data_IF_791610961840
#
_entry.id   IF_791610961840
#
_cell.length_a   1.000
_cell.length_b   1.000
_cell.length_c   1.000
_cell.angle_alpha   90.00
_cell.angle_beta   90.00
_cell.angle_gamma   90.00
#
_symmetry.space_group_name_H-M   'P 1'
#
loop_
_entity.id
_entity.type
_entity.pdbx_description
1 polymer ?
#
# COMPACT_ATOMS: atom_id res chain seq x y z
N UNK A 1 2.16 26.52 -0.78
CA UNK A 1 3.65 27.23 -0.74
C UNK A 1 4.37 26.68 0.75
N UNK A 2 3.39 27.01 1.45
CA UNK A 2 4.32 26.05 3.15
C UNK A 2 4.56 24.95 2.56
N UNK A 3 4.65 23.79 2.17
CA UNK A 3 4.28 22.52 2.31
C UNK A 3 5.81 22.22 0.87
N UNK A 4 5.92 23.63 0.02
CA UNK A 4 6.63 23.21 -1.17
C UNK A 4 7.85 23.83 -0.77
N UNK A 5 7.93 24.86 0.22
CA UNK A 5 9.10 25.11 0.64
C UNK A 5 9.97 24.30 1.77
N UNK A 6 9.12 23.18 2.86
CA UNK A 6 9.54 22.31 3.74
C UNK A 6 10.02 20.97 3.05
N UNK A 7 9.83 20.57 1.64
CA UNK A 7 9.89 19.44 1.50
C UNK A 7 11.16 19.93 -0.01
N UNK A 8 11.15 21.00 -0.39
CA UNK A 8 11.79 21.43 -1.39
C UNK A 8 13.56 20.89 -1.44
N UNK A 9 13.99 20.82 0.49
CA UNK A 9 15.63 20.91 0.35
C UNK A 9 15.52 19.13 0.52
N UNK A 10 14.32 18.26 0.13
CA UNK A 10 14.62 16.90 0.56
C UNK A 10 14.08 15.95 -1.06
N UNK A 11 13.39 16.67 -1.48
CA UNK A 11 12.68 16.24 -2.73
C UNK A 11 12.95 17.23 -4.14
N UNK A 12 13.10 16.44 -5.62
CA UNK A 12 12.94 17.79 -6.07
C UNK A 12 11.38 17.83 -6.17
N UNK A 13 11.54 19.29 -6.06
CA UNK A 13 9.89 19.73 -6.22
C UNK A 13 10.15 20.31 -7.82
N UNK A 14 9.58 19.86 -9.06
CA UNK A 14 9.46 20.25 -10.25
C UNK A 14 7.54 21.70 -10.48
N UNK A 15 7.42 22.49 -11.05
CA UNK A 15 6.37 22.64 -11.66
C UNK A 15 5.93 21.22 -12.79
N UNK A 16 4.19 21.55 -12.43
CA UNK A 16 4.05 20.25 -13.29
C UNK A 16 3.85 20.18 -14.86
N UNK A 17 4.24 21.38 -15.29
CA UNK A 17 4.82 22.31 -16.73
C UNK A 17 5.98 21.18 -17.44
N UNK A 18 6.51 21.06 -16.36
CA UNK A 18 8.09 20.20 -16.38
C UNK A 18 7.80 18.76 -16.43
N UNK A 19 6.54 18.50 -16.29
CA UNK A 19 6.47 17.29 -16.64
C UNK A 19 6.24 16.59 -17.58
N UNK A 20 7.81 15.53 -17.74
CA UNK A 20 8.27 14.88 -19.44
C UNK A 20 6.73 13.43 -19.85
N UNK A 21 6.20 13.49 -19.11
CA UNK A 21 5.46 12.39 -19.25
C UNK A 21 6.06 10.73 -18.93
N UNK A 22 7.02 10.65 -18.42
CA UNK A 22 7.60 9.80 -17.63
C UNK A 22 5.94 8.90 -16.82
N UNK A 23 6.19 7.55 -16.55
CA UNK A 23 4.97 6.88 -15.65
C UNK A 23 5.78 7.29 -14.16
N UNK A 24 4.47 6.90 -13.77
CA UNK A 24 4.54 6.69 -11.58
C UNK A 24 4.16 5.66 -11.44
N UNK A 25 4.44 5.10 -10.88
CA UNK A 25 3.62 4.46 -9.58
C UNK A 25 2.73 4.53 -8.80
N UNK A 26 2.88 5.53 -8.07
CA UNK A 26 1.71 6.09 -7.23
C UNK A 26 2.00 7.52 -6.85
N UNK A 27 0.51 8.22 -6.70
CA UNK A 27 1.18 9.57 -5.95
C UNK A 27 0.85 10.10 -4.60
N UNK A 28 0.92 10.62 -4.25
CA UNK A 28 0.94 11.23 -2.93
C UNK A 28 0.20 12.84 -3.27
N UNK A 29 -1.02 13.02 -2.54
CA UNK A 29 -1.75 13.74 -2.17
C UNK A 29 -1.85 14.77 -0.94
N UNK A 30 -2.26 16.09 -1.07
CA UNK A 30 -3.34 16.89 -0.17
C UNK A 30 -4.04 17.32 -0.58
N UNK A 31 -5.14 17.29 -0.57
CA UNK A 31 -6.57 18.35 -0.87
C UNK A 31 -7.00 19.17 0.52
N UNK A 32 -6.46 20.48 0.29
CA UNK A 32 -6.95 21.63 1.06
C UNK A 32 -8.64 21.99 1.24
N UNK A 33 -9.10 21.30 0.32
CA UNK A 33 -10.90 20.92 0.38
C UNK A 33 -11.26 19.92 0.03
N UNK A 34 -12.43 19.83 0.49
CA UNK A 34 -12.96 18.33 0.35
C UNK A 34 -13.73 18.69 -1.16
N UNK A 35 -14.05 19.76 -1.70
CA UNK A 35 -14.23 20.26 -3.61
C UNK A 35 -13.35 19.40 -4.24
N UNK A 36 -12.17 19.77 -4.04
CA UNK A 36 -11.15 19.70 -4.83
C UNK A 36 -11.01 18.03 -4.71
N UNK A 37 -10.86 17.54 -3.81
CA UNK A 37 -10.77 15.90 -3.33
C UNK A 37 -11.76 15.16 -4.13
N UNK A 38 -13.24 15.61 -3.85
CA UNK A 38 -14.14 15.41 -5.03
C UNK A 38 -13.71 14.90 -6.25
N UNK A 39 -13.74 16.49 -6.66
CA UNK A 39 -13.84 16.30 -8.10
C UNK A 39 -12.93 15.98 -8.66
N UNK A 40 -11.07 15.61 -8.16
CA UNK A 40 -10.27 14.47 -8.98
C UNK A 40 -11.22 13.22 -8.48
N UNK A 41 -11.48 12.23 -7.62
CA UNK A 41 -11.74 11.01 -6.86
C UNK A 41 -12.84 11.12 -8.20
N UNK A 42 -13.70 11.97 -8.23
CA UNK A 42 -15.21 11.54 -9.47
C UNK A 42 -14.26 11.32 -10.98
N UNK A 43 -13.50 11.97 -11.40
CA UNK A 43 -12.52 11.49 -12.79
C UNK A 43 -11.84 10.14 -12.15
N UNK A 44 -11.45 10.22 -11.26
CA UNK A 44 -9.72 9.14 -11.59
C UNK A 44 -10.64 7.88 -10.89
N UNK A 45 -11.32 7.65 -10.38
CA UNK A 45 -11.70 7.07 -9.59
C UNK A 45 -12.22 5.04 -10.26
N UNK A 46 -12.39 5.59 -12.11
CA UNK A 46 -12.46 4.20 -12.67
C UNK A 46 -11.22 3.63 -12.69
N UNK A 47 -10.23 4.28 -12.74
CA UNK A 47 -9.00 3.59 -13.28
C UNK A 47 -7.84 3.64 -12.23
N UNK A 48 -7.94 4.11 -10.76
CA UNK A 48 -7.60 4.65 -9.42
C UNK A 48 -8.15 4.21 -8.52
N UNK A 49 -7.50 3.42 -7.64
CA UNK A 49 -7.64 3.44 -6.16
C UNK A 49 -7.06 4.46 -5.13
N UNK A 50 -7.61 4.91 -4.32
CA UNK A 50 -7.71 5.95 -3.22
C UNK A 50 -7.42 5.34 -2.22
N UNK A 51 -6.27 5.74 -1.44
CA UNK A 51 -5.98 5.35 0.07
C UNK A 51 -6.03 7.01 0.70
N UNK A 52 -6.81 7.37 1.49
CA UNK A 52 -7.12 8.47 2.38
C UNK A 52 -6.55 8.17 3.63
N UNK A 53 -5.38 8.61 4.07
CA UNK A 53 -5.20 8.32 5.63
C UNK A 53 -5.84 9.20 6.36
N UNK A 54 -6.24 9.15 7.45
CA UNK A 54 -7.30 9.36 8.65
C UNK A 54 -5.78 9.99 9.47
N UNK A 55 -5.76 11.42 9.63
CA UNK A 55 -4.60 12.37 10.39
C UNK A 55 -5.40 12.98 11.58
N UNK A 56 -5.75 12.30 12.77
CA UNK A 56 -6.62 13.28 13.78
C UNK A 56 -6.29 14.44 13.61
N UNK A 57 -7.00 15.49 13.72
CA UNK A 57 -7.19 16.35 14.12
C UNK A 57 -6.29 17.51 12.90
N UNK A 58 -6.26 16.46 11.46
CA UNK A 58 -6.27 17.58 9.74
C UNK A 58 -7.32 17.86 9.66
N UNK A 59 -7.26 19.34 9.16
CA UNK A 59 -8.52 19.84 8.42
C UNK A 59 -8.18 19.46 6.97
N UNK A 60 -7.00 18.58 6.41
CA UNK A 60 -7.09 18.11 4.96
C UNK A 60 -6.81 16.83 4.82
N UNK A 61 -7.48 16.60 3.41
CA UNK A 61 -7.70 15.37 2.84
C UNK A 61 -6.08 14.95 2.58
N UNK A 62 -5.72 13.98 2.90
CA UNK A 62 -4.17 13.33 2.46
C UNK A 62 -4.09 11.83 2.05
N UNK A 63 -3.68 11.27 0.70
CA UNK A 63 -3.52 9.87 0.76
C UNK A 63 -2.77 9.94 -0.45
N UNK A 64 -2.92 8.52 -0.69
CA UNK A 64 -2.44 7.92 -2.12
C UNK A 64 -3.34 7.82 -3.07
N UNK A 65 -2.48 7.74 -4.67
CA UNK A 65 -3.70 7.72 -5.71
C UNK A 65 -2.49 6.10 -6.33
N UNK A 66 -3.06 5.09 -6.94
CA UNK A 66 -2.39 4.17 -7.16
C UNK A 66 -3.49 3.15 -8.48
N UNK A 67 -2.96 3.27 -9.25
CA UNK A 67 -3.46 2.44 -10.27
C UNK A 67 -3.59 0.95 -10.24
N UNK A 68 -5.43 0.97 -10.75
CA UNK A 68 -6.30 -0.20 -10.49
C UNK A 68 -5.34 -1.65 -11.09
N UNK A 69 -4.49 -1.48 -11.85
CA UNK A 69 -3.57 -2.77 -12.38
C UNK A 69 -2.34 -3.52 -11.31
N UNK A 70 -2.16 -2.19 -11.15
CA UNK A 70 -0.93 -2.63 -10.19
C UNK A 70 -0.90 -2.63 -8.55
N UNK A 71 -1.29 -3.11 -7.64
CA UNK A 71 -1.22 -3.96 -6.51
C UNK A 71 0.06 -4.79 -5.83
N UNK A 72 0.00 -4.96 -4.37
CA UNK A 72 1.19 -5.34 -4.24
C UNK A 72 0.83 -7.21 -4.53
N UNK A 73 -0.07 -7.80 -4.98
CA UNK A 73 -0.65 -9.04 -5.56
C UNK A 73 -0.36 -9.15 -6.61
N UNK A 74 -0.35 -8.50 -7.83
CA UNK A 74 -0.15 -8.26 -8.99
C UNK A 74 1.57 -8.25 -9.57
N UNK A 75 2.10 -7.23 -8.47
CA UNK A 75 3.44 -7.28 -8.10
C UNK A 75 4.05 -8.04 -7.65
N UNK A 76 3.21 -9.04 -6.69
CA UNK A 76 4.12 -10.63 -6.53
C UNK A 76 4.12 -12.14 -7.67
N UNK A 77 2.53 -11.74 -8.19
CA UNK A 77 2.65 -12.19 -9.62
C UNK A 77 3.20 -12.75 -10.64
N UNK A 78 3.88 -11.01 -11.16
CA UNK A 78 4.76 -10.69 -11.88
C UNK A 78 6.29 -11.13 -11.24
N UNK A 79 6.36 -10.92 -9.92
CA UNK A 79 8.23 -11.80 -9.45
C UNK A 79 8.07 -13.36 -9.80
N UNK A 80 6.88 -13.63 -9.50
CA UNK A 80 7.12 -15.00 -8.96
C UNK A 80 7.22 -15.69 -10.48
N UNK A 81 6.45 -15.26 -11.52
CA UNK A 81 6.78 -15.62 -13.03
C UNK A 81 8.08 -15.32 -13.15
N UNK A 82 8.70 -13.88 -13.02
CA UNK A 82 9.60 -13.71 -13.56
C UNK A 82 11.03 -14.56 -13.29
N UNK A 83 10.78 -15.39 -11.48
CA UNK A 83 11.68 -15.99 -11.20
C UNK A 83 11.30 -17.54 -11.39
N UNK A 84 10.64 -17.62 -12.17
CA UNK A 84 9.70 -18.99 -12.45
C UNK A 84 9.55 -19.90 -10.97
N UNK A 85 9.17 -19.21 -9.96
CA UNK A 85 8.73 -20.12 -8.51
C UNK A 85 7.18 -20.11 -8.34
N UNK A 86 6.94 -21.42 -7.52
CA UNK A 86 5.57 -21.45 -7.67
C UNK A 86 4.95 -21.35 -7.05
N UNK A 87 3.60 -20.21 -6.98
CA UNK A 87 3.08 -19.69 -6.40
C UNK A 87 2.13 -20.50 -5.21
N UNK A 88 2.16 -21.48 -4.64
CA UNK A 88 2.42 -22.72 -3.78
C UNK A 88 3.37 -22.00 -2.69
N UNK A 89 4.71 -21.74 -3.37
CA UNK A 89 5.84 -21.64 -2.46
C UNK A 89 5.51 -20.02 -1.94
N UNK A 90 4.50 -19.09 -1.91
CA UNK A 90 4.65 -17.76 -1.63
C UNK A 90 3.97 -18.06 -0.15
N UNK A 91 5.21 -16.42 0.80
CA UNK A 91 4.51 -16.08 2.18
C UNK A 91 3.98 -14.87 1.92
N UNK A 92 3.06 -14.49 2.14
CA UNK A 92 2.87 -12.72 2.16
C UNK A 92 2.52 -12.36 3.64
N UNK A 93 3.21 -11.73 4.70
CA UNK A 93 2.86 -10.52 5.49
C UNK A 93 2.20 -9.85 5.65
N UNK A 94 0.97 -9.02 6.25
CA UNK A 94 0.47 -7.88 6.23
C UNK A 94 0.07 -7.67 7.03
N UNK A 95 -0.37 -5.98 7.63
CA UNK A 95 -0.94 -5.90 8.97
C UNK A 95 -1.89 -4.23 8.45
N UNK A 96 -1.89 -3.82 7.41
CA UNK A 96 -3.16 -3.24 7.09
C UNK A 96 -3.88 -3.33 5.54
N UNK A 97 -4.78 -2.70 5.31
CA UNK A 97 -5.69 -3.13 3.96
C UNK A 97 -4.98 -3.10 2.66
N UNK A 98 -4.13 -2.41 2.44
CA UNK A 98 -2.76 -1.91 1.15
C UNK A 98 -1.93 -3.22 0.83
N UNK A 99 -2.71 -4.28 2.19
CA UNK A 99 -1.86 -5.72 2.07
C UNK A 99 -2.85 -6.57 1.31
N UNK A 100 -4.04 -6.08 1.08
CA UNK A 100 -5.22 -7.28 0.93
C UNK A 100 -4.93 -8.02 0.23
N UNK A 101 -4.87 -7.37 -1.32
CA UNK A 101 -4.46 -8.23 -2.80
C UNK A 101 -3.17 -9.06 -2.64
N UNK A 102 -2.25 -9.09 -1.75
CA UNK A 102 -0.88 -9.36 -1.16
C UNK A 102 -1.58 -11.01 -0.54
N UNK A 103 -2.13 -10.57 0.41
CA UNK A 103 -2.50 -11.55 1.64
C UNK A 103 -3.50 -12.50 0.88
N UNK A 104 -4.60 -12.20 -0.19
CA UNK A 104 -4.88 -13.03 -1.03
C UNK A 104 -4.51 -13.69 -2.61
N UNK A 105 -3.53 -13.30 -2.72
CA UNK A 105 -2.58 -13.56 -3.64
C UNK A 105 -1.97 -14.92 -3.30
N UNK A 106 -1.10 -14.77 -2.60
CA UNK A 106 0.16 -15.80 -1.78
C UNK A 106 -0.62 -17.32 -1.44
N UNK A 107 0.21 -18.41 -1.12
CA UNK A 107 -0.30 -19.54 -0.95
C UNK A 107 -0.71 -19.49 0.70
N UNK A 108 0.31 -18.57 1.47
CA UNK A 108 -0.14 -18.40 3.04
C UNK A 108 0.46 -16.48 3.40
N UNK A 109 -1.22 -16.53 3.60
CA UNK A 109 -1.23 -15.18 3.90
C UNK A 109 -1.02 -14.78 5.66
N UNK A 110 -0.21 -14.40 5.65
CA UNK A 110 -0.16 -14.10 7.28
C UNK A 110 -0.17 -12.95 7.76
N UNK A 111 -1.21 -12.56 8.90
CA UNK A 111 -1.54 -11.05 8.87
C UNK A 111 -1.49 -10.89 10.38
N UNK A 112 -0.09 -9.43 11.11
CA UNK A 112 0.20 -9.33 12.04
C UNK A 112 -1.04 -8.86 13.07
N UNK A 113 -1.03 -9.31 14.38
CA UNK A 113 -2.23 -9.38 15.61
C UNK A 113 -2.64 -8.25 15.77
N UNK A 114 -1.71 -6.91 15.50
CA UNK A 114 -1.88 -5.85 15.59
C UNK A 114 -2.56 -5.39 14.32
N UNK A 115 -2.71 -6.02 13.04
CA UNK A 115 -3.17 -5.58 12.02
C UNK A 115 -4.84 -5.40 12.16
N UNK A 116 -5.41 -5.00 10.73
CA UNK A 116 -6.48 -4.84 10.22
C UNK A 116 -7.42 -5.75 10.34
N UNK A 117 -8.53 -5.39 11.24
CA UNK A 117 -9.54 -6.81 11.74
C UNK A 117 -9.77 -7.02 10.22
N UNK A 118 -10.20 -6.75 9.12
CA UNK A 118 -10.62 -6.83 8.41
C UNK A 118 -9.74 -7.60 7.23
N UNK A 119 -8.40 -7.23 7.11
CA UNK A 119 -7.58 -8.27 7.28
C UNK A 119 -7.82 -9.44 7.11
N UNK A 120 -7.43 -9.65 8.73
CA UNK A 120 -7.57 -10.66 9.30
C UNK A 120 -8.62 -12.27 8.63
N UNK A 121 -9.93 -11.48 8.29
CA UNK A 121 -10.87 -11.91 7.92
C UNK A 121 -10.45 -12.79 6.57
N UNK A 122 -9.29 -12.81 5.89
CA UNK A 122 -8.71 -13.48 4.76
C UNK A 122 -7.79 -13.93 4.79
N UNK A 123 -7.07 -13.93 6.30
CA UNK A 123 -5.51 -14.68 6.44
C UNK A 123 -5.49 -16.03 6.69
N UNK A 124 -4.49 -16.94 6.41
CA UNK A 124 -4.47 -18.16 6.58
C UNK A 124 -4.18 -18.56 7.91
N UNK A 125 -3.04 -17.12 8.99
CA UNK A 125 -2.38 -17.47 9.94
C UNK A 125 -2.29 -15.84 10.66
N UNK A 126 -2.57 -16.06 11.90
CA UNK A 126 -2.36 -14.71 12.73
C UNK A 126 -1.20 -14.94 13.60
N UNK A 127 0.02 -13.71 12.93
CA UNK A 127 1.03 -14.20 14.04
C UNK A 127 0.92 -13.20 14.73
N UNK A 128 1.93 -12.76 16.04
CA UNK A 128 2.05 -12.08 17.22
C UNK A 128 2.35 -10.26 16.27
N UNK A 129 2.01 -9.89 17.17
CA UNK A 129 2.10 -8.19 16.96
C UNK A 129 3.51 -8.24 16.34
N UNK A 130 3.93 -6.84 16.05
CA UNK A 130 4.97 -6.58 15.39
C UNK A 130 6.20 -5.96 17.18
N UNK A 131 5.45 -5.59 18.20
CA UNK A 131 5.92 -5.14 19.30
C UNK A 131 6.25 -6.75 19.76
N UNK A 132 6.05 -8.07 19.41
CA UNK A 132 6.67 -8.93 19.68
C UNK A 132 7.11 -9.78 19.00
N UNK A 133 8.16 -9.34 18.03
CA UNK A 133 8.59 -9.79 17.28
C UNK A 133 8.08 -10.87 16.16
N UNK A 134 6.95 -10.78 15.77
CA UNK A 134 5.56 -11.74 15.19
C UNK A 134 6.47 -12.28 13.91
N UNK A 135 7.01 -11.45 12.90
CA UNK A 135 7.39 -12.13 11.79
C UNK A 135 8.75 -12.89 11.96
N UNK A 136 9.02 -12.79 12.96
CA UNK A 136 10.57 -13.87 13.81
C UNK A 136 9.95 -15.09 13.89
N UNK A 137 8.88 -15.46 15.10
CA UNK A 137 8.30 -16.57 15.56
C UNK A 137 7.71 -17.15 14.68
N UNK A 138 6.98 -16.21 13.55
CA UNK A 138 6.26 -17.27 12.61
C UNK A 138 6.77 -17.38 11.65
N UNK A 139 8.24 -17.24 11.44
CA UNK A 139 9.46 -18.17 10.17
C UNK A 139 9.63 -19.21 11.22
N UNK A 140 9.75 -19.27 12.27
CA UNK A 140 10.33 -20.49 13.16
C UNK A 140 8.53 -21.51 13.08
N UNK A 141 8.07 -20.93 13.28
CA UNK A 141 6.29 -21.54 13.40
C UNK A 141 5.92 -22.50 12.06
N UNK A 142 6.49 -21.86 10.90
CA UNK A 142 6.89 -22.09 9.45
C UNK A 142 7.81 -22.96 9.27
N UNK A 143 8.93 -23.10 9.98
CA UNK A 143 10.05 -23.82 9.84
C UNK A 143 10.95 -23.69 8.84
N UNK A 144 10.93 -22.07 8.40
CA UNK A 144 11.67 -21.53 7.34
C UNK A 144 12.83 -21.29 8.58
N UNK A 145 13.16 -21.12 9.66
CA UNK A 145 14.31 -20.65 10.20
C UNK A 145 14.39 -21.60 11.71
#
# INVERSE_FOLDING_TARGET
>A
ERVKAEQSDKFNVRDMNEYDGCGFYKISFIAMKQEDFDHAFKELKENFNFVVHDMFGSKNINGEIMSKLDNKGTGIKRIVDYLNIDMEDTIGFGDSMNDYEMIDAVKCGVVMDNGSARLKEIADRICKSVDEDGVYYEFIDLGII
#
